data_IF_935376358057
#
_entry.id   IF_935376358057
#
_cell.length_a   1.000
_cell.length_b   1.000
_cell.length_c   1.000
_cell.angle_alpha   90.00
_cell.angle_beta   90.00
_cell.angle_gamma   90.00
#
_symmetry.space_group_name_H-M   'P 1'
#
loop_
_entity.id
_entity.type
_entity.pdbx_description
1 polymer ?
#
# COMPACT_ATOMS: atom_id res chain seq x y z
N UNK A 1 1.40 -16.73 -19.73
CA UNK A 1 1.01 -15.37 -18.37
C UNK A 1 0.25 -15.92 -17.98
N UNK A 2 -0.13 -15.89 -16.31
CA UNK A 2 -0.85 -16.14 -15.60
C UNK A 2 -1.62 -14.69 -15.70
N UNK A 3 -3.31 -14.48 -15.32
CA UNK A 3 -3.74 -13.66 -15.31
C UNK A 3 -2.83 -12.40 -14.34
N UNK A 4 -2.70 -12.91 -12.60
CA UNK A 4 -1.94 -12.03 -12.07
C UNK A 4 -0.59 -11.64 -12.29
N UNK A 5 -0.03 -12.48 -13.38
CA UNK A 5 1.25 -11.36 -13.85
C UNK A 5 1.09 -10.02 -15.01
N UNK A 6 -0.06 -10.11 -15.88
CA UNK A 6 -0.23 -9.42 -16.45
C UNK A 6 -1.58 -8.37 -15.75
N UNK A 7 -1.69 -8.17 -14.75
CA UNK A 7 -2.04 -7.52 -13.60
C UNK A 7 -0.97 -6.29 -13.05
N UNK A 8 -0.29 -7.11 -13.13
CA UNK A 8 1.10 -6.41 -12.14
C UNK A 8 2.42 -5.65 -13.41
N UNK A 9 1.71 -5.90 -14.52
CA UNK A 9 2.43 -5.66 -15.60
C UNK A 9 2.69 -4.11 -15.72
N UNK A 10 4.16 -3.48 -14.78
CA UNK A 10 3.80 -1.79 -14.70
C UNK A 10 4.60 -1.35 -16.75
N UNK A 11 4.49 -2.36 -16.96
CA UNK A 11 4.84 -1.50 -18.45
C UNK A 11 3.99 -1.17 -19.53
N UNK A 12 2.89 -1.30 -18.44
CA UNK A 12 1.34 -1.05 -19.19
C UNK A 12 0.39 -0.83 -18.27
N UNK A 13 0.78 -0.39 -17.45
CA UNK A 13 0.18 -0.01 -16.04
C UNK A 13 -1.76 -0.21 -15.97
N UNK A 14 -1.83 -0.92 -15.12
CA UNK A 14 -3.89 -1.35 -15.21
C UNK A 14 -4.26 -2.36 -13.77
N UNK A 15 -3.43 -1.43 -12.67
CA UNK A 15 -3.41 -2.10 -11.41
C UNK A 15 -4.69 -1.35 -10.82
N UNK A 16 -5.30 -0.18 -11.17
CA UNK A 16 -6.56 0.68 -10.73
C UNK A 16 -7.73 0.57 -11.67
N UNK A 17 -8.69 0.89 -11.54
CA UNK A 17 -9.84 1.14 -12.49
C UNK A 17 -9.51 2.65 -13.55
N UNK A 18 -8.88 3.47 -13.08
CA UNK A 18 -8.23 4.40 -13.93
C UNK A 18 -7.74 3.95 -15.08
N UNK A 19 -7.33 2.31 -15.34
CA UNK A 19 -6.57 1.89 -16.65
C UNK A 19 -5.54 2.81 -17.10
N UNK A 20 -5.06 3.70 -16.83
CA UNK A 20 -4.26 4.51 -17.38
C UNK A 20 -2.61 4.58 -19.00
N UNK A 21 -2.64 2.97 -18.22
CA UNK A 21 -2.06 2.60 -19.53
C UNK A 21 -0.34 2.74 -19.53
N UNK A 22 0.53 3.40 -18.95
CA UNK A 22 1.66 4.23 -18.88
C UNK A 22 2.20 3.26 -18.22
N UNK A 23 3.57 3.00 -19.25
CA UNK A 23 5.06 2.77 -19.01
C UNK A 23 5.42 3.37 -17.20
N UNK A 24 4.82 2.86 -16.15
CA UNK A 24 5.63 3.42 -15.07
C UNK A 24 6.94 3.22 -14.08
N UNK A 25 7.59 1.99 -15.25
CA UNK A 25 9.31 2.31 -15.06
C UNK A 25 9.81 3.60 -15.60
N UNK A 26 8.67 4.26 -16.88
CA UNK A 26 9.74 5.42 -17.38
C UNK A 26 8.81 6.30 -16.93
N UNK A 27 7.47 6.75 -16.94
CA UNK A 27 6.80 7.99 -16.28
C UNK A 27 5.54 7.35 -15.15
N UNK A 28 5.61 8.83 -14.56
CA UNK A 28 4.36 8.87 -14.08
C UNK A 28 3.12 8.19 -14.28
N UNK A 29 2.32 7.52 -13.37
CA UNK A 29 0.71 6.98 -13.72
C UNK A 29 0.22 8.00 -13.38
N UNK A 30 -1.25 8.20 -13.73
CA UNK A 30 -2.93 8.65 -13.20
C UNK A 30 -2.57 9.29 -11.67
N UNK A 31 -1.77 8.42 -10.73
CA UNK A 31 -1.38 8.08 -9.54
C UNK A 31 -0.62 9.02 -9.09
N UNK A 32 0.40 9.54 -10.29
CA UNK A 32 1.57 10.90 -9.71
C UNK A 32 2.68 9.75 -9.41
N UNK A 33 2.76 8.55 -9.81
CA UNK A 33 3.99 7.82 -9.02
C UNK A 33 4.42 7.00 -10.41
N UNK A 34 5.80 6.15 -10.04
CA UNK A 34 6.73 5.64 -11.01
C UNK A 34 6.25 4.13 -10.27
N UNK A 35 7.05 2.81 -10.61
CA UNK A 35 7.38 1.70 -9.92
C UNK A 35 8.03 1.33 -8.71
N UNK A 36 8.89 2.60 -8.24
CA UNK A 36 9.40 2.44 -6.79
C UNK A 36 8.04 3.00 -6.07
N UNK A 37 8.37 2.71 -4.80
CA UNK A 37 7.67 2.49 -3.63
C UNK A 37 7.76 3.69 -2.91
N UNK A 38 6.83 4.73 -3.09
CA UNK A 38 7.49 5.96 -2.35
C UNK A 38 6.49 5.98 -0.72
N UNK A 39 7.29 5.94 0.48
CA UNK A 39 6.76 5.79 1.81
C UNK A 39 6.97 7.06 2.25
N UNK A 40 5.79 7.91 2.69
CA UNK A 40 5.52 9.36 3.37
C UNK A 40 5.84 9.00 4.88
N UNK A 41 5.31 8.17 5.47
CA UNK A 41 5.53 8.12 6.76
C UNK A 41 5.16 6.20 7.20
N UNK A 42 6.15 5.86 8.34
CA UNK A 42 5.57 4.67 9.24
C UNK A 42 5.96 4.59 10.49
N UNK A 43 4.95 4.56 11.57
CA UNK A 43 4.81 4.49 12.41
C UNK A 43 3.58 4.19 13.32
N UNK A 44 3.73 3.96 14.87
CA UNK A 44 2.43 3.33 15.23
C UNK A 44 1.55 4.48 14.88
N UNK A 45 0.42 4.65 14.64
CA UNK A 45 -0.73 5.29 14.59
C UNK A 45 -1.76 4.74 15.55
N UNK A 46 -3.20 5.82 16.11
CA UNK A 46 -3.56 6.07 17.15
C UNK A 46 -4.78 6.22 16.90
N UNK A 47 -4.93 6.67 15.78
CA UNK A 47 -6.35 7.54 15.11
C UNK A 47 -6.93 6.90 14.05
N UNK A 48 -6.64 5.54 13.90
CA UNK A 48 -7.51 4.23 12.68
C UNK A 48 -8.76 3.95 13.81
N UNK A 49 -9.97 3.55 13.52
CA UNK A 49 -11.27 2.50 13.85
C UNK A 49 -10.95 2.36 15.27
N UNK A 50 -11.23 1.82 16.33
CA UNK A 50 -11.00 1.41 17.47
C UNK A 50 -10.30 0.33 17.46
N UNK A 51 -11.12 -0.92 16.82
CA UNK A 51 -10.82 -2.47 16.24
C UNK A 51 -9.58 -2.19 15.31
N UNK A 52 -8.64 -1.15 14.93
CA UNK A 52 -7.83 -1.64 14.09
C UNK A 52 -6.70 -1.17 14.89
N UNK A 53 -6.83 0.08 15.87
CA UNK A 53 -5.55 0.62 16.60
C UNK A 53 -5.49 0.31 17.80
N UNK A 54 -6.46 -0.28 18.69
CA UNK A 54 -6.51 -1.01 19.83
C UNK A 54 -6.12 -0.18 21.00
N UNK A 55 -4.93 -0.60 21.62
CA UNK A 55 -4.28 0.24 22.47
C UNK A 55 -2.84 0.34 22.49
N UNK A 56 -2.20 -0.08 21.93
CA UNK A 56 -1.15 0.00 21.23
C UNK A 56 -0.75 0.93 20.13
N UNK A 57 -1.84 0.83 18.89
CA UNK A 57 -1.64 1.46 17.87
C UNK A 57 -1.68 0.36 16.65
N UNK A 58 -2.08 0.82 15.17
CA UNK A 58 -1.81 0.27 14.07
C UNK A 58 -0.45 0.83 13.90
N UNK A 59 0.40 -0.56 13.16
CA UNK A 59 1.52 -0.06 12.48
C UNK A 59 1.58 -0.13 11.15
N UNK A 60 0.71 2.16 10.88
CA UNK A 60 0.37 2.73 9.75
C UNK A 60 1.77 2.86 8.91
N UNK A 61 1.82 2.78 7.49
CA UNK A 61 2.38 2.90 6.55
C UNK A 61 1.34 3.96 5.62
N UNK A 62 1.81 4.75 5.41
CA UNK A 62 1.53 6.31 4.28
C UNK A 62 2.33 6.02 3.54
N UNK A 63 1.60 5.44 2.14
CA UNK A 63 1.83 5.46 0.47
C UNK A 63 1.62 7.19 -0.17
N UNK A 64 2.60 7.24 -0.88
CA UNK A 64 2.60 8.99 -1.66
C UNK A 64 2.03 8.56 -3.04
N UNK A 65 1.28 9.72 -3.55
CA UNK A 65 0.42 9.47 -4.70
C UNK A 65 -1.05 8.95 -4.44
N UNK A 66 -2.12 8.72 -5.13
CA UNK A 66 -3.02 8.28 -5.27
C UNK A 66 -3.80 8.07 -6.06
N UNK A 67 -4.64 6.84 -6.63
CA UNK A 67 -5.26 6.99 -7.86
C UNK A 67 -6.61 7.54 -7.79
N UNK A 68 -7.15 8.09 -6.63
CA UNK A 68 -8.16 8.31 -6.23
C UNK A 68 -8.41 9.47 -6.49
N UNK A 69 -7.38 10.88 -6.10
CA UNK A 69 -7.44 12.07 -5.85
C UNK A 69 -8.59 12.41 -5.67
N UNK A 70 -9.47 12.08 -4.21
CA UNK A 70 -10.74 13.03 -3.70
C UNK A 70 -10.19 14.27 -3.54
N UNK A 71 -11.41 15.07 -3.69
CA UNK A 71 -10.91 16.68 -3.35
C UNK A 71 -11.20 16.99 -1.95
N UNK A 72 -11.56 16.09 -1.23
CA UNK A 72 -11.52 16.46 0.33
C UNK A 72 -10.84 15.59 0.97
N UNK A 73 -9.35 15.31 0.37
CA UNK A 73 -8.50 14.14 1.25
C UNK A 73 -8.06 14.67 2.30
N UNK A 74 -7.84 14.21 3.56
CA UNK A 74 -6.81 14.16 4.32
C UNK A 74 -5.71 14.41 4.33
N UNK A 75 -5.53 13.14 3.99
CA UNK A 75 -4.15 12.86 3.37
C UNK A 75 -3.06 14.11 1.87
N UNK A 76 -3.86 15.24 1.46
CA UNK A 76 -3.89 15.85 0.60
C UNK A 76 -1.93 15.84 0.13
N UNK A 77 -1.64 16.30 0.93
CA UNK A 77 0.20 16.74 1.51
C UNK A 77 0.90 15.05 0.46
N UNK A 78 0.56 14.29 1.23
CA UNK A 78 0.85 13.04 0.85
C UNK A 78 0.36 12.06 -0.65
N UNK A 79 -0.89 12.56 -0.88
CA UNK A 79 -1.78 11.54 -1.82
C UNK A 79 -1.63 12.49 -3.10
N UNK A 80 -1.41 13.50 -2.99
CA UNK A 80 -1.23 14.63 -4.40
C UNK A 80 0.26 15.41 -4.44
N UNK A 81 1.04 16.01 -3.36
CA UNK A 81 2.03 16.71 -3.60
C UNK A 81 2.85 15.41 -3.64
N UNK A 82 3.02 14.44 -3.47
CA UNK A 82 4.35 13.19 -3.16
C UNK A 82 5.05 13.37 -2.39
N UNK A 83 4.77 14.01 -0.96
CA UNK A 83 5.73 13.87 -0.23
C UNK A 83 6.68 12.33 0.41
N UNK A 84 7.42 11.72 0.59
CA UNK A 84 7.90 11.22 1.10
C UNK A 84 9.54 10.79 0.23
N UNK A 85 9.84 9.24 0.77
CA UNK A 85 11.34 8.86 0.21
C UNK A 85 10.85 7.67 -0.64
N UNK A 86 11.13 7.67 -1.60
CA UNK A 86 11.76 6.06 -2.56
C UNK A 86 12.28 4.90 -1.85
N UNK A 87 11.96 4.03 -1.63
CA UNK A 87 12.63 2.87 -0.69
C UNK A 87 12.36 1.37 -1.47
N UNK A 88 13.09 0.49 -1.62
CA UNK A 88 13.09 -0.96 -1.74
C UNK A 88 12.14 -1.61 -1.21
N UNK A 89 11.73 -3.17 -1.65
CA UNK A 89 11.05 -3.63 -0.84
C UNK A 89 11.10 -4.10 0.23
N UNK A 90 12.35 -4.75 0.07
CA UNK A 90 13.13 -5.58 1.17
C UNK A 90 13.52 -3.84 2.32
N UNK A 91 13.52 -2.96 1.95
CA UNK A 91 13.55 -2.00 3.23
C UNK A 91 11.73 -1.95 3.47
N UNK A 92 11.13 -1.73 2.72
CA UNK A 92 9.59 -1.34 3.38
C UNK A 92 9.10 -3.20 4.42
N UNK A 93 9.94 -4.59 3.74
CA UNK A 93 10.03 -5.48 4.71
C UNK A 93 10.54 -5.17 6.21
N UNK A 94 11.65 -4.54 6.50
CA UNK A 94 11.93 -4.51 7.67
C UNK A 94 11.44 -2.89 8.12
N UNK A 95 10.86 -2.12 7.73
CA UNK A 95 10.06 -1.15 8.57
C UNK A 95 8.71 -1.97 9.10
N UNK A 96 8.00 -3.07 7.85
CA UNK A 96 6.57 -4.05 8.59
C UNK A 96 7.36 -4.62 9.90
N UNK A 97 8.75 -5.09 10.12
CA UNK A 97 8.97 -6.32 11.28
C UNK A 97 9.73 -4.91 12.44
N UNK A 98 9.48 -3.56 11.80
CA UNK A 98 9.98 -2.73 13.23
C UNK A 98 8.98 -2.18 13.34
N UNK A 99 7.55 -1.70 13.24
CA UNK A 99 6.58 -1.37 13.65
C UNK A 99 6.04 -3.16 14.19
N UNK A 100 5.85 -4.17 14.06
CA UNK A 100 5.81 -5.05 14.58
C UNK A 100 6.75 -5.27 15.92
N UNK A 101 7.85 -4.96 16.01
CA UNK A 101 8.80 -5.11 17.38
C UNK A 101 8.85 -3.98 18.00
N UNK A 102 8.21 -2.59 17.66
CA UNK A 102 7.53 -1.20 18.65
C UNK A 102 5.61 -1.74 19.22
N UNK A 103 5.93 -3.16 18.61
CA UNK A 103 4.55 -3.39 19.26
C UNK A 103 2.73 -3.13 18.69
N UNK A 104 3.28 -2.96 17.39
CA UNK A 104 1.86 -2.62 16.51
C UNK A 104 0.91 -4.04 17.00
N UNK A 105 -0.63 -3.46 16.88
CA UNK A 105 -1.62 -4.34 16.33
C UNK A 105 -1.59 -4.90 15.45
N UNK A 106 -1.20 -4.23 13.92
CA UNK A 106 -1.40 -4.93 12.53
C UNK A 106 -0.07 -3.97 12.05
N UNK A 107 -0.65 -4.35 10.55
CA UNK A 107 0.41 -3.64 9.74
C UNK A 107 -1.07 -2.62 8.68
N UNK A 108 -0.70 -1.43 8.62
CA UNK A 108 -1.61 -1.06 8.34
C UNK A 108 -1.33 -0.27 6.42
N UNK A 109 -1.75 -0.35 5.82
CA UNK A 109 -1.22 0.07 4.37
C UNK A 109 -2.25 1.04 3.61
N UNK A 110 -1.66 2.00 3.74
CA UNK A 110 -2.84 3.33 3.35
C UNK A 110 -1.90 4.33 2.50
N UNK A 111 -2.35 4.53 1.36
CA UNK A 111 -3.01 3.01 0.47
C UNK A 111 -2.18 2.67 -0.87
N UNK A 112 -1.94 1.23 -0.34
CA UNK A 112 -1.14 0.34 -1.00
C UNK A 112 -1.14 0.13 -2.55
N UNK A 113 -2.87 0.35 -3.08
CA UNK A 113 -2.67 -0.10 -4.59
C UNK A 113 -1.90 0.41 -6.12
N UNK A 114 -1.40 1.28 -5.75
CA UNK A 114 -0.57 1.66 -7.00
C UNK A 114 1.14 1.36 -7.33
N UNK A 115 1.08 0.58 -5.73
CA UNK A 115 2.53 0.04 -5.27
C UNK A 115 2.67 -1.44 -5.14
N UNK A 116 1.65 -1.91 -5.45
CA UNK A 116 1.28 -3.16 -5.32
C UNK A 116 1.91 -4.06 -5.88
N UNK A 117 2.65 -4.24 -6.96
CA UNK A 117 3.69 -5.45 -7.19
C UNK A 117 4.86 -4.92 -5.67
N UNK A 118 5.33 -4.10 -5.53
CA UNK A 118 6.24 -3.80 -4.47
C UNK A 118 5.98 -4.12 -3.29
N UNK A 119 5.03 -3.79 -2.65
CA UNK A 119 4.17 -4.38 -1.53
C UNK A 119 4.15 -5.62 -1.34
N UNK A 120 3.64 -6.42 -2.36
CA UNK A 120 3.93 -7.96 -2.07
C UNK A 120 4.87 -8.38 -2.20
N UNK A 121 6.06 -8.30 -2.96
CA UNK A 121 7.27 -8.72 -2.77
C UNK A 121 7.96 -7.76 -1.62
N UNK A 122 7.22 -6.85 -0.81
CA UNK A 122 8.06 -6.65 0.64
C UNK A 122 7.08 -7.75 1.92
N UNK A 123 6.00 -8.10 1.30
CA UNK A 123 4.81 -8.90 2.35
C UNK A 123 5.56 -10.25 2.10
N UNK A 124 5.94 -10.85 1.37
CA UNK A 124 6.67 -12.14 0.71
C UNK A 124 8.26 -12.21 1.62
N UNK A 125 8.74 -11.07 1.42
CA UNK A 125 10.30 -11.17 2.09
C UNK A 125 9.80 -10.73 3.89
N UNK A 126 8.54 -10.41 4.26
CA UNK A 126 7.96 -10.16 5.84
C UNK A 126 7.93 -11.03 6.44
N UNK A 127 6.98 -12.24 5.49
CA UNK A 127 6.30 -13.28 5.89
C UNK A 127 6.75 -14.07 6.65
N UNK A 128 8.18 -14.70 6.57
CA UNK A 128 8.72 -15.61 7.58
C UNK A 128 8.42 -14.94 8.87
N UNK A 129 8.83 -13.88 9.51
CA UNK A 129 8.96 -13.07 10.90
C UNK A 129 8.06 -12.31 11.23
N UNK A 130 6.64 -11.99 10.32
CA UNK A 130 5.62 -11.19 10.36
C UNK A 130 4.55 -12.09 10.95
N UNK A 131 4.13 -11.35 12.26
CA UNK A 131 2.86 -12.34 13.05
C UNK A 131 1.88 -11.73 13.34
N UNK A 132 2.07 -10.52 12.71
CA UNK A 132 0.66 -9.50 13.30
C UNK A 132 -0.11 -9.51 12.13
N UNK A 133 -1.40 -9.16 12.23
CA UNK A 133 -2.21 -9.62 11.13
C UNK A 133 -1.99 -8.17 10.08
N UNK A 134 -2.32 -8.02 8.64
CA UNK A 134 -2.09 -7.02 7.55
C UNK A 134 -3.28 -6.80 7.18
N UNK A 135 -3.39 -5.23 7.41
CA UNK A 135 -4.73 -4.44 7.43
C UNK A 135 -4.40 -3.64 5.79
N UNK A 136 -5.49 -3.68 4.62
CA UNK A 136 -5.48 -3.07 3.83
C UNK A 136 -6.58 -1.90 3.48
N UNK A 137 -5.79 -0.42 4.13
CA UNK A 137 -6.96 0.26 4.21
C UNK A 137 -7.23 1.28 2.60
N UNK A 138 -8.51 1.40 2.42
CA UNK A 138 -8.62 1.35 0.54
C UNK A 138 -9.68 2.78 0.68
N UNK A 139 -9.39 3.33 -0.64
CA UNK A 139 -10.63 4.30 -0.88
C UNK A 139 -12.11 3.70 -1.65
N UNK A 140 -12.13 2.41 -1.39
CA UNK A 140 -12.64 1.01 -2.51
C UNK A 140 -12.49 1.65 -4.06
N UNK A 141 -11.56 1.95 -4.47
CA UNK A 141 -11.88 2.38 -5.52
C UNK A 141 -10.51 1.05 -6.13
N UNK A 142 -10.36 -0.30 -5.87
CA UNK A 142 -9.84 -1.24 -6.65
C UNK A 142 -10.56 -2.42 -7.68
N UNK A 143 -9.92 -3.02 -8.13
CA UNK A 143 -10.87 -4.32 -9.28
C UNK A 143 -10.73 -5.07 -8.77
N UNK A 144 -12.22 -5.93 -9.03
CA UNK A 144 -12.34 -7.48 -8.06
C UNK A 144 -11.17 -8.33 -7.74
N UNK A 145 -10.49 -8.17 -9.29
CA UNK A 145 -9.51 -8.95 -9.78
C UNK A 145 -8.22 -8.59 -8.46
N UNK A 146 -7.74 -7.36 -8.16
CA UNK A 146 -7.04 -6.99 -7.54
C UNK A 146 -7.39 -7.48 -5.95
N UNK A 147 -8.57 -7.31 -5.22
CA UNK A 147 -9.32 -8.18 -4.46
C UNK A 147 -8.40 -9.64 -4.55
N UNK A 148 -9.23 -9.93 -5.47
CA UNK A 148 -8.81 -11.56 -5.25
C UNK A 148 -7.58 -12.26 -5.03
N UNK A 149 -6.74 -11.21 -5.59
CA UNK A 149 -4.62 -11.10 -5.22
C UNK A 149 -4.46 -11.08 -3.80
N UNK A 150 -5.27 -10.09 -3.14
CA UNK A 150 -4.80 -9.85 -2.18
C UNK A 150 -4.86 -10.57 -0.86
N UNK A 151 -6.22 -11.37 -1.42
CA UNK A 151 -6.59 -12.94 -0.02
C UNK A 151 -5.58 -13.77 0.63
N UNK A 152 -4.39 -13.44 -1.03
CA UNK A 152 -3.36 -14.46 -0.28
C UNK A 152 -2.08 -13.62 0.84
N UNK A 153 -2.28 -12.47 0.93
CA UNK A 153 -1.71 -11.33 1.82
C UNK A 153 -2.05 -10.33 2.53
N UNK A 154 -3.48 -10.22 2.53
CA UNK A 154 -3.83 -9.27 3.89
C UNK A 154 -4.99 -10.24 4.32
N UNK A 155 -5.30 -9.65 5.97
CA UNK A 155 -6.41 -10.47 6.59
C UNK A 155 -7.22 -9.68 6.81
N UNK A 156 -7.26 -8.21 6.63
CA UNK A 156 -8.32 -7.27 6.96
C UNK A 156 -8.48 -6.74 5.74
N UNK A 157 -9.78 -6.16 5.28
CA UNK A 157 -10.04 -5.05 4.19
C UNK A 157 -10.20 -3.88 4.84
N UNK A 158 -10.37 -2.74 5.29
CA UNK A 158 -11.08 -1.82 5.92
C UNK A 158 -11.28 -0.61 4.62
N UNK A 159 -12.22 0.27 4.47
CA UNK A 159 -12.68 0.90 3.90
C UNK A 159 -12.83 2.17 4.65
N UNK A 160 -12.05 3.31 4.09
CA UNK A 160 -12.12 4.86 4.61
C UNK A 160 -12.84 5.71 3.87
#
# INVERSE_FOLDING_TARGET
>A
MSQDQSLLDMSRCRLCPRNCGTDRRRFPGFCGEKTEIRCARAALHFWEEPCISGSRGSGTVFFSGCSLKCCFCQNYQISQNHIGKAISPERLAEIFLSLQDQGAHNINLVTASHFLPGVLSALDLARPKLHIPVVYNSGGYEKPEIIELLKGYVDIICRI
#
